data_IF_571656324516
#
_entry.id   IF_571656324516
#
_cell.length_a   1.000
_cell.length_b   1.000
_cell.length_c   1.000
_cell.angle_alpha   90.00
_cell.angle_beta   90.00
_cell.angle_gamma   90.00
#
_symmetry.space_group_name_H-M   'P 1'
#
loop_
_entity.id
_entity.type
_entity.pdbx_description
1 polymer ?
#
# COMPACT_ATOMS: atom_id res chain seq x y z
N UNK A 1 11.73 3.50 -9.04
CA UNK A 1 10.53 4.03 -9.04
C UNK A 1 9.98 3.77 -10.03
N UNK A 2 10.15 4.73 -11.00
CA UNK A 2 9.32 4.44 -12.68
C UNK A 2 9.50 2.65 -13.16
N UNK A 3 10.53 2.15 -12.57
CA UNK A 3 10.59 0.39 -13.08
C UNK A 3 9.54 -0.15 -12.61
N UNK A 4 9.00 0.40 -11.29
CA UNK A 4 7.93 -0.14 -10.41
C UNK A 4 6.63 -0.06 -10.85
N UNK A 5 6.61 1.42 -11.29
CA UNK A 5 5.45 1.93 -11.36
C UNK A 5 5.02 1.56 -13.22
N UNK A 6 5.98 1.62 -13.62
CA UNK A 6 5.59 0.40 -14.82
C UNK A 6 5.14 -0.81 -14.86
N UNK A 7 5.81 -1.74 -14.09
CA UNK A 7 5.31 -3.20 -13.61
C UNK A 7 3.86 -2.86 -13.03
N UNK A 8 3.80 -2.00 -12.55
CA UNK A 8 2.04 -1.85 -11.84
C UNK A 8 0.99 -1.54 -13.36
N UNK A 9 1.89 -1.19 -14.09
CA UNK A 9 0.64 -0.37 -15.50
C UNK A 9 0.37 -1.59 -16.26
N UNK A 10 1.67 -1.98 -16.43
CA UNK A 10 1.90 -3.82 -17.06
C UNK A 10 0.88 -4.81 -16.31
N UNK A 11 1.04 -4.72 -15.11
CA UNK A 11 0.73 -5.74 -14.38
C UNK A 11 -1.08 -6.29 -14.50
N UNK A 12 -1.08 -7.32 -13.86
CA UNK A 12 -2.94 -7.99 -13.52
C UNK A 12 -2.56 -7.74 -12.07
N UNK A 13 -1.92 -6.91 -11.61
CA UNK A 13 -2.33 -6.05 -10.29
C UNK A 13 -2.97 -5.10 -9.90
N UNK A 14 -4.34 -4.79 -9.20
CA UNK A 14 -5.07 -3.33 -9.81
C UNK A 14 -4.08 -2.40 -8.64
N UNK A 15 -3.25 -2.01 -9.23
CA UNK A 15 -2.94 -0.61 -8.23
C UNK A 15 -3.54 0.28 -8.09
N UNK A 16 -3.58 0.52 -6.51
CA UNK A 16 -4.39 2.24 -6.09
C UNK A 16 -3.67 3.13 -5.17
N UNK A 17 -3.53 4.46 -6.29
CA UNK A 17 -3.12 5.54 -5.92
C UNK A 17 -3.54 6.27 -4.64
N UNK A 18 -2.74 6.35 -3.63
CA UNK A 18 -3.38 6.87 -2.34
C UNK A 18 -2.29 8.11 -2.71
N UNK A 19 -3.13 9.19 -1.93
CA UNK A 19 -2.32 10.48 -1.84
C UNK A 19 -1.47 10.56 -0.34
N UNK A 20 -2.00 9.70 0.25
CA UNK A 20 -1.23 9.97 1.96
C UNK A 20 -1.04 8.34 2.64
N UNK A 21 -0.04 8.13 2.86
CA UNK A 21 0.15 6.62 3.62
C UNK A 21 -0.49 6.13 4.24
N UNK A 22 -0.83 7.20 5.34
CA UNK A 22 -2.25 6.67 6.37
C UNK A 22 -3.31 6.19 5.18
N UNK A 23 -3.65 6.62 4.27
CA UNK A 23 -5.16 6.41 4.09
C UNK A 23 -4.22 4.89 3.18
N UNK A 24 -3.47 4.82 2.68
CA UNK A 24 -3.35 3.49 2.03
C UNK A 24 -3.03 2.44 2.69
N UNK A 25 -2.61 2.91 4.23
CA UNK A 25 -2.89 1.54 5.13
C UNK A 25 -3.83 1.04 5.84
N UNK A 26 -5.07 2.05 5.84
CA UNK A 26 -6.19 1.91 6.02
C UNK A 26 -7.50 1.42 5.03
N UNK A 27 -6.79 1.39 3.91
CA UNK A 27 -7.58 0.98 2.89
C UNK A 27 -7.58 -0.01 2.39
N UNK A 28 -5.72 -0.51 2.91
CA UNK A 28 -5.57 -2.32 2.66
C UNK A 28 -5.76 -2.88 4.11
N UNK A 29 -6.26 -2.44 4.95
CA UNK A 29 -6.60 -3.00 6.65
C UNK A 29 -8.06 -3.63 5.75
N UNK A 30 -9.19 -2.64 5.31
CA UNK A 30 -9.98 -2.56 4.79
C UNK A 30 -9.94 -4.05 3.62
N UNK A 31 -9.54 -3.70 2.66
CA UNK A 31 -8.82 -4.88 1.66
C UNK A 31 -8.94 -6.53 2.67
N UNK A 32 -8.04 -6.48 3.09
CA UNK A 32 -7.65 -7.57 3.90
C UNK A 32 -8.88 -8.55 4.73
N UNK A 33 -9.42 -7.22 5.36
CA UNK A 33 -11.07 -7.96 6.30
C UNK A 33 -12.14 -8.25 5.72
N UNK A 34 -12.57 -7.81 4.06
CA UNK A 34 -13.78 -8.12 3.77
C UNK A 34 -13.32 -9.26 2.47
N UNK A 35 -12.03 -9.11 2.45
CA UNK A 35 -11.09 -10.13 0.89
C UNK A 35 -10.83 -11.63 1.34
N UNK A 36 -10.52 -11.41 3.08
CA UNK A 36 -9.57 -12.62 3.18
C UNK A 36 -8.51 -12.92 2.75
N UNK A 37 -7.95 -11.55 1.60
CA UNK A 37 -6.59 -11.99 1.06
C UNK A 37 -5.71 -11.29 1.37
N UNK A 38 -3.94 -11.17 1.42
CA UNK A 38 -3.25 -10.34 1.87
C UNK A 38 -3.16 -9.02 1.28
N UNK A 39 -3.16 -7.64 2.07
CA UNK A 39 -3.44 -6.76 1.77
C UNK A 39 -1.88 -6.18 1.35
N UNK A 40 -1.52 -5.20 0.23
CA UNK A 40 0.10 -4.84 0.00
C UNK A 40 -0.01 -3.57 -0.07
N UNK A 41 1.19 -2.42 0.94
CA UNK A 41 0.77 -1.20 0.45
C UNK A 41 2.99 -1.12 -0.16
N UNK A 42 2.55 -0.26 -0.58
CA UNK A 42 4.13 0.36 -1.04
C UNK A 42 4.04 1.85 -1.29
N UNK A 43 5.33 2.00 -0.40
CA UNK A 43 5.91 3.45 -0.34
C UNK A 43 7.39 3.82 -0.43
N UNK A 44 7.46 4.94 -0.47
CA UNK A 44 8.81 5.20 -0.88
C UNK A 44 9.25 5.55 0.12
N UNK A 45 11.58 5.20 0.11
CA UNK A 45 12.15 5.66 1.30
C UNK A 45 12.20 6.81 1.65
N UNK A 46 12.03 7.20 2.60
CA UNK A 46 11.53 8.74 2.91
C UNK A 46 10.82 8.90 4.62
N UNK A 47 10.24 9.96 4.28
CA UNK A 47 8.87 10.14 5.70
C UNK A 47 7.90 9.42 5.20
N UNK A 48 7.53 8.88 3.92
CA UNK A 48 6.43 8.13 3.89
C UNK A 48 6.82 6.65 4.50
N UNK A 49 8.17 6.21 4.21
CA UNK A 49 8.33 4.78 4.79
C UNK A 49 8.39 4.64 6.48
N UNK A 50 8.43 5.78 7.43
CA UNK A 50 7.64 5.89 8.72
C UNK A 50 6.84 5.81 9.09
N UNK A 51 5.78 6.53 7.85
CA UNK A 51 4.20 6.81 7.57
C UNK A 51 3.47 5.38 7.95
N UNK A 52 4.11 4.65 6.91
CA UNK A 52 3.71 3.25 6.68
C UNK A 52 4.09 2.29 7.64
N UNK A 53 5.08 2.16 8.31
CA UNK A 53 5.46 1.46 9.36
C UNK A 53 4.54 1.37 10.90
N UNK A 54 4.41 2.88 11.00
CA UNK A 54 3.09 3.38 12.07
C UNK A 54 1.73 2.49 11.13
N UNK A 55 1.59 2.76 10.27
CA UNK A 55 0.06 2.19 10.05
C UNK A 55 0.52 0.51 9.49
N UNK A 56 1.40 -0.41 9.17
CA UNK A 56 1.39 -1.60 9.48
C UNK A 56 1.43 -1.90 10.50
N UNK A 57 1.93 -1.16 11.80
CA UNK A 57 2.25 -1.88 12.99
C UNK A 57 0.68 -1.82 14.09
N UNK A 58 -0.50 -0.81 13.52
CA UNK A 58 -1.76 -1.30 13.83
C UNK A 58 -2.55 -1.94 13.06
N UNK A 59 -1.66 -2.59 11.94
CA UNK A 59 -2.17 -3.75 11.96
C UNK A 59 -2.28 -5.20 11.66
N UNK A 60 -1.51 -5.62 12.83
CA UNK A 60 -1.27 -6.72 13.73
C UNK A 60 -1.98 -7.35 14.39
#
# INVERSE_FOLDING_TARGET
>A
MLPLYDTFYDGKIKHILARHEQGATHAAEGYIRVSGKTGVVVVTSGPGATNAITGITGCT
#
